data_IF_995428738857
#
_entry.id   IF_995428738857
#
_cell.length_a   1.000
_cell.length_b   1.000
_cell.length_c   1.000
_cell.angle_alpha   90.00
_cell.angle_beta   90.00
_cell.angle_gamma   90.00
#
_symmetry.space_group_name_H-M   'P 1'
#
loop_
_entity.id
_entity.type
_entity.pdbx_description
1 polymer ?
#
# COMPACT_ATOMS: atom_id res chain seq x y z
N UNK A 1 1.67 14.34 12.88
CA UNK A 1 2.19 13.59 14.29
C UNK A 1 3.16 12.84 14.28
N UNK A 2 4.05 13.28 15.27
CA UNK A 2 5.52 12.28 15.62
C UNK A 2 5.37 10.92 15.70
N UNK A 3 6.07 10.12 14.74
CA UNK A 3 6.06 8.69 14.74
C UNK A 3 6.28 8.01 16.36
N UNK A 4 6.47 8.61 16.92
CA UNK A 4 6.67 8.02 18.78
C UNK A 4 5.88 9.14 19.55
N UNK A 5 4.67 9.64 19.25
CA UNK A 5 3.41 9.92 20.32
C UNK A 5 3.16 8.87 20.75
N UNK A 6 3.57 8.50 22.59
CA UNK A 6 2.39 7.62 22.84
C UNK A 6 1.15 7.95 23.71
N UNK A 7 0.26 7.05 23.25
CA UNK A 7 -1.04 7.14 23.88
C UNK A 7 -1.09 7.02 25.21
N UNK A 8 -1.96 7.25 26.17
CA UNK A 8 -2.20 7.65 27.16
C UNK A 8 -3.68 7.28 26.99
N UNK A 9 -3.68 6.67 28.77
CA UNK A 9 -5.52 6.87 29.29
C UNK A 9 -6.65 5.97 27.97
N UNK A 10 -7.64 6.71 27.84
CA UNK A 10 -8.69 5.92 27.19
C UNK A 10 -8.41 5.50 25.45
N UNK A 11 -7.10 6.48 25.43
CA UNK A 11 -6.92 6.43 23.88
C UNK A 11 -5.84 5.31 23.48
N UNK A 12 -5.14 4.88 24.66
CA UNK A 12 -4.61 3.69 24.51
C UNK A 12 -5.07 2.81 24.72
N UNK A 13 -6.20 2.82 25.88
CA UNK A 13 -7.10 1.13 26.10
C UNK A 13 -8.01 0.71 24.67
N UNK A 14 -8.78 1.91 24.08
CA UNK A 14 -8.95 2.22 22.62
C UNK A 14 -8.00 1.20 21.69
N UNK A 15 -7.07 2.17 21.09
CA UNK A 15 -6.12 1.19 20.36
C UNK A 15 -5.25 0.00 20.80
N UNK A 16 -5.19 -0.10 21.85
CA UNK A 16 -5.06 -1.67 22.22
C UNK A 16 -6.15 -3.14 21.74
N UNK A 17 -7.59 -2.45 21.97
CA UNK A 17 -8.10 -3.70 21.29
C UNK A 17 -8.12 -3.46 19.94
N UNK A 18 -8.79 -2.49 19.06
CA UNK A 18 -8.30 -2.28 17.53
C UNK A 18 -7.00 -2.97 17.10
N UNK A 19 -6.08 -3.15 17.62
CA UNK A 19 -4.86 -3.45 17.54
C UNK A 19 -5.01 -5.64 17.80
N UNK A 20 -5.78 -5.55 18.83
CA UNK A 20 -5.99 -6.52 18.61
C UNK A 20 -6.46 -7.45 17.84
N UNK A 21 -8.26 -6.53 17.38
CA UNK A 21 -8.75 -6.89 16.11
C UNK A 21 -7.81 -7.34 15.15
N UNK A 22 -6.93 -6.77 14.81
CA UNK A 22 -6.31 -6.34 13.60
C UNK A 22 -5.71 -7.29 13.46
N UNK A 23 -4.53 -7.94 15.07
CA UNK A 23 -3.63 -9.14 14.63
C UNK A 23 -4.70 -10.16 14.55
N UNK A 24 -5.74 -10.49 15.00
CA UNK A 24 -6.50 -11.96 14.45
C UNK A 24 -6.80 -11.81 13.42
N UNK A 25 -6.56 -10.80 12.69
CA UNK A 25 -7.16 -10.87 11.16
C UNK A 25 -5.95 -11.62 10.38
N UNK A 26 -4.36 -11.37 11.21
CA UNK A 26 -3.22 -11.49 10.21
C UNK A 26 -3.41 -13.46 9.73
N UNK A 27 -2.80 -12.90 8.04
CA UNK A 27 -2.33 -13.88 7.72
C UNK A 27 -1.11 -14.27 7.14
N UNK A 28 -0.19 -13.96 7.59
CA UNK A 28 1.06 -13.95 7.20
C UNK A 28 1.59 -15.20 6.78
N UNK A 29 2.48 -14.74 5.74
CA UNK A 29 3.19 -16.16 5.34
C UNK A 29 2.45 -17.22 4.63
N UNK A 30 0.93 -16.95 4.55
CA UNK A 30 -0.31 -18.14 3.94
C UNK A 30 -0.54 -16.88 2.63
N UNK A 31 -0.87 -17.89 1.50
CA UNK A 31 -0.78 -17.41 0.18
C UNK A 31 -2.36 -16.87 -0.30
N UNK A 32 -2.34 -15.44 -0.17
CA UNK A 32 -3.31 -14.49 -1.07
C UNK A 32 -4.12 -15.30 -2.19
N UNK A 33 -3.00 -15.42 -2.68
CA UNK A 33 -3.67 -16.29 -4.18
C UNK A 33 -4.60 -17.28 -4.06
N UNK A 34 -4.55 -18.63 -3.01
CA UNK A 34 -4.95 -19.23 -2.99
C UNK A 34 -6.38 -19.13 -1.79
N UNK A 35 -6.18 -18.10 -0.88
CA UNK A 35 -7.41 -17.29 -0.42
C UNK A 35 -8.60 -17.12 -1.26
N UNK A 36 -7.75 -16.32 -2.59
CA UNK A 36 -8.52 -15.84 -3.40
C UNK A 36 -9.63 -17.24 -4.10
N UNK A 37 -8.93 -18.10 -4.88
CA UNK A 37 -9.22 -19.33 -5.40
C UNK A 37 -10.49 -19.93 -4.49
N UNK A 38 -9.80 -20.15 -3.56
CA UNK A 38 -11.29 -20.93 -2.59
C UNK A 38 -12.20 -19.83 -2.39
N UNK A 39 -12.11 -18.93 -2.19
CA UNK A 39 -13.32 -18.05 -1.74
C UNK A 39 -14.18 -17.64 -2.88
N UNK A 40 -13.75 -17.78 -4.20
CA UNK A 40 -13.99 -17.71 -5.39
C UNK A 40 -14.74 -19.45 -5.82
N UNK A 41 -14.61 -20.40 -5.49
CA UNK A 41 -15.03 -21.22 -5.44
C UNK A 41 -16.26 -22.09 -4.26
N UNK A 42 -15.99 -21.56 -3.36
CA UNK A 42 -17.23 -21.37 -2.01
C UNK A 42 -18.54 -20.20 -2.55
N UNK A 43 -17.94 -18.98 -3.25
CA UNK A 43 -18.81 -18.40 -3.74
C UNK A 43 -19.42 -18.91 -4.90
N UNK A 44 -19.07 -19.76 -5.45
CA UNK A 44 -19.60 -20.63 -7.41
C UNK A 44 -20.31 -21.31 -6.36
N UNK A 45 -20.12 -21.83 -5.84
CA UNK A 45 -20.89 -23.30 -4.85
C UNK A 45 -22.36 -23.26 -4.29
N UNK A 46 -22.26 -21.62 -3.50
CA UNK A 46 -23.61 -21.27 -3.10
C UNK A 46 -23.99 -20.55 -3.82
N UNK A 47 -23.60 -19.43 -4.90
CA UNK A 47 -24.43 -18.97 -5.75
C UNK A 47 -24.83 -19.15 -7.54
N UNK A 48 -23.46 -20.14 -7.21
CA UNK A 48 -23.93 -21.18 -8.99
C UNK A 48 -23.60 -19.84 -10.15
N UNK A 49 -23.07 -18.62 -9.85
CA UNK A 49 -21.98 -17.91 -10.86
C UNK A 49 -21.51 -16.75 -9.76
N UNK A 50 -20.88 -15.62 -11.05
CA UNK A 50 -20.06 -14.70 -10.19
C UNK A 50 -20.19 -13.52 -9.81
N UNK A 51 -21.98 -13.32 -10.36
CA UNK A 51 -22.52 -11.60 -10.02
C UNK A 51 -22.85 -11.45 -8.56
N UNK A 52 -21.56 -10.14 -8.35
CA UNK A 52 -21.53 -9.61 -7.17
C UNK A 52 -20.22 -10.42 -6.14
N UNK A 53 -19.72 -11.33 -6.87
CA UNK A 53 -18.28 -11.75 -6.20
C UNK A 53 -17.52 -10.60 -6.41
N UNK A 54 -16.80 -10.46 -5.16
CA UNK A 54 -15.65 -8.92 -4.98
C UNK A 54 -14.54 -9.73 -4.72
N UNK A 55 -13.38 -10.10 -5.40
CA UNK A 55 -11.89 -10.78 -5.14
C UNK A 55 -11.31 -9.94 -3.82
N UNK A 56 -11.74 -8.76 -4.08
CA UNK A 56 -10.53 -7.54 -2.88
C UNK A 56 -11.16 -8.03 -1.41
N UNK A 57 -12.36 -8.38 -1.55
CA UNK A 57 -13.17 -8.85 0.20
C UNK A 57 -12.80 -9.89 0.62
N UNK A 58 -11.64 -11.15 0.67
CA UNK A 58 -11.23 -12.04 1.27
C UNK A 58 -10.57 -11.59 2.90
N UNK A 59 -10.85 -12.90 3.06
CA UNK A 59 -10.82 -12.29 4.68
C UNK A 59 -9.43 -12.41 5.04
N UNK A 60 -9.26 -11.55 5.90
CA UNK A 60 -7.71 -11.19 7.07
C UNK A 60 -6.73 -10.35 6.35
N UNK A 61 -5.21 -10.34 6.41
CA UNK A 61 -4.46 -9.17 6.23
C UNK A 61 -3.10 -10.35 5.55
N UNK A 62 -2.97 -10.56 4.69
CA UNK A 62 -1.76 -11.35 4.07
C UNK A 62 -0.07 -10.44 3.75
N UNK A 63 -0.45 -9.45 3.97
CA UNK A 63 0.83 -8.06 3.98
C UNK A 63 1.32 -7.56 5.58
N UNK A 64 2.52 -7.36 5.66
CA UNK A 64 2.65 -6.96 6.87
C UNK A 64 2.83 -4.98 6.53
N UNK A 65 2.96 -4.71 5.10
CA UNK A 65 2.86 -3.50 5.08
C UNK A 65 1.87 -3.04 4.84
N UNK A 66 0.47 -3.88 4.70
CA UNK A 66 -1.10 -3.46 4.78
C UNK A 66 -1.23 -3.61 6.27
N UNK A 67 -0.72 -4.64 7.16
CA UNK A 67 -1.09 -4.56 8.41
C UNK A 67 -0.58 -3.20 9.25
N UNK A 68 1.01 -2.51 8.95
CA UNK A 68 1.23 -1.21 9.81
C UNK A 68 0.55 -0.50 9.29
N UNK A 69 0.11 -0.05 7.98
CA UNK A 69 -0.71 0.78 7.59
C UNK A 69 -1.85 0.89 8.20
N UNK A 70 -2.53 0.04 8.64
CA UNK A 70 -4.13 -0.24 9.30
C UNK A 70 -3.91 0.03 10.90
N UNK A 71 -2.91 -0.88 11.39
CA UNK A 71 -2.35 0.07 12.47
C UNK A 71 -2.22 1.28 13.01
N UNK A 72 -1.63 2.18 12.05
CA UNK A 72 -1.29 3.44 11.84
C UNK A 72 -2.73 4.09 11.91
N UNK A 73 -3.42 4.10 11.20
CA UNK A 73 -4.61 4.18 10.80
C UNK A 73 -5.77 3.72 12.16
N UNK A 74 -5.71 2.26 12.85
CA UNK A 74 -6.47 2.42 13.85
C UNK A 74 -5.72 3.01 15.20
N UNK A 75 -4.52 3.44 15.40
CA UNK A 75 -3.95 4.37 16.50
C UNK A 75 -4.75 5.90 15.96
N UNK A 76 -4.28 6.33 15.22
CA UNK A 76 -4.81 7.80 15.09
C UNK A 76 -6.31 7.79 15.03
N UNK A 77 -7.26 6.99 14.49
CA UNK A 77 -8.71 6.58 15.12
C UNK A 77 -8.64 6.87 16.50
N UNK A 78 -8.05 5.67 17.05
CA UNK A 78 -8.17 5.51 18.58
C UNK A 78 -7.94 7.42 19.64
N UNK A 79 -6.90 7.59 19.27
CA UNK A 79 -7.24 8.67 19.52
C UNK A 79 -7.74 9.76 19.50
N UNK A 80 -8.67 9.84 17.82
CA UNK A 80 -9.86 11.06 17.63
C UNK A 80 -10.97 10.43 18.35
N UNK A 81 -11.17 9.16 18.74
CA UNK A 81 -12.45 8.86 19.29
C UNK A 81 -12.44 9.21 20.74
N UNK A 82 -11.52 9.07 21.44
CA UNK A 82 -11.33 8.92 22.36
C UNK A 82 -11.19 10.94 23.24
N UNK A 83 -10.30 11.52 21.93
CA UNK A 83 -11.30 12.97 22.14
C UNK A 83 -12.95 13.19 22.22
N UNK A 84 -13.29 12.81 21.44
CA UNK A 84 -14.87 12.60 21.34
C UNK A 84 -15.57 12.20 21.82
N UNK A 85 -14.76 11.76 23.14
CA UNK A 85 -15.31 10.95 24.34
C UNK A 85 -15.96 9.35 24.27
N UNK A 86 -15.15 8.72 23.34
CA UNK A 86 -15.76 7.24 23.52
C UNK A 86 -15.12 6.74 24.36
N UNK A 87 -15.26 6.25 25.62
CA UNK A 87 -14.95 5.67 26.57
C UNK A 87 -14.33 4.26 26.32
N UNK A 88 -14.43 3.44 25.23
CA UNK A 88 -13.96 2.11 25.29
C UNK A 88 -13.99 1.72 23.58
N UNK A 89 -13.70 0.47 23.40
CA UNK A 89 -13.71 0.20 21.59
C UNK A 89 -14.83 -0.35 21.36
N UNK A 90 -15.73 -0.96 22.18
CA UNK A 90 -17.25 -1.79 22.04
C UNK A 90 -18.01 -0.65 22.08
N UNK A 91 -17.71 0.73 22.48
CA UNK A 91 -18.90 2.23 21.83
C UNK A 91 -18.37 2.58 20.52
N UNK A 92 -17.71 1.61 19.83
CA UNK A 92 -17.11 2.43 18.38
C UNK A 92 -18.42 2.30 17.50
N UNK A 93 -19.57 2.62 17.35
CA UNK A 93 -20.64 2.19 16.45
C UNK A 93 -20.03 2.71 15.10
N UNK A 94 -20.92 2.50 13.98
CA UNK A 94 -20.73 2.56 12.35
C UNK A 94 -20.70 4.38 11.79
N UNK A 95 -21.47 4.95 12.62
CA UNK A 95 -21.92 6.06 12.54
C UNK A 95 -20.11 7.07 13.31
N UNK A 96 -19.64 6.41 14.27
CA UNK A 96 -18.57 7.22 14.72
C UNK A 96 -17.33 7.15 14.11
N UNK A 97 -17.57 5.66 13.40
CA UNK A 97 -16.05 5.99 12.17
C UNK A 97 -16.54 6.57 10.93
N UNK A 98 -18.25 6.55 10.78
CA UNK A 98 -18.27 7.72 9.39
C UNK A 98 -18.06 8.95 9.67
N UNK A 99 -18.52 9.56 10.62
CA UNK A 99 -17.94 11.20 11.36
C UNK A 99 -16.56 11.31 11.13
N UNK A 100 -15.59 9.90 11.94
CA UNK A 100 -14.05 10.00 11.93
C UNK A 100 -14.22 10.75 10.03
N UNK A 101 -14.05 10.04 9.24
CA UNK A 101 -13.53 9.34 7.59
C UNK A 101 -14.36 11.01 7.15
N UNK A 102 -15.23 11.60 7.50
CA UNK A 102 -16.01 12.98 6.90
C UNK A 102 -15.07 14.02 7.47
N UNK A 103 -14.78 14.13 9.18
CA UNK A 103 -13.76 14.79 9.47
C UNK A 103 -12.30 14.84 8.72
N UNK A 104 -11.81 13.45 8.40
CA UNK A 104 -10.56 13.57 7.76
C UNK A 104 -10.50 14.06 6.46
N UNK A 105 -11.80 14.14 5.76
CA UNK A 105 -12.21 15.03 4.59
C UNK A 105 -11.98 16.32 4.86
N UNK A 106 -13.09 16.30 5.80
CA UNK A 106 -12.97 18.37 5.97
C UNK A 106 -11.70 18.86 6.02
N UNK A 107 -10.83 18.04 6.92
CA UNK A 107 -9.79 18.62 7.69
C UNK A 107 -8.74 18.56 6.34
N UNK A 108 -8.90 18.43 5.12
CA UNK A 108 -7.58 18.37 3.80
C UNK A 108 -7.13 17.12 3.59
N UNK A 109 -7.61 15.99 4.08
CA UNK A 109 -6.89 14.89 3.70
C UNK A 109 -7.52 14.48 2.75
N UNK A 110 -6.10 14.04 1.70
CA UNK A 110 -6.51 13.60 0.20
C UNK A 110 -7.42 12.30 0.62
N UNK A 111 -8.17 11.97 -0.95
CA UNK A 111 -9.04 11.29 -1.46
C UNK A 111 -8.56 9.83 -1.07
N UNK A 112 -7.37 9.54 -0.83
CA UNK A 112 -6.28 8.07 -1.12
C UNK A 112 -6.27 8.26 0.27
N UNK A 113 -6.19 8.76 1.48
CA UNK A 113 -5.81 8.88 2.39
C UNK A 113 -6.99 8.36 3.20
N UNK A 114 -8.21 9.27 2.84
CA UNK A 114 -9.38 8.79 3.45
C UNK A 114 -10.07 7.31 2.85
N UNK A 115 -9.59 7.21 1.68
CA UNK A 115 -10.07 5.44 0.79
C UNK A 115 -9.56 4.63 1.94
N UNK A 116 -8.29 4.86 2.75
CA UNK A 116 -7.13 4.31 3.01
C UNK A 116 -7.51 3.98 4.17
N UNK A 117 -8.06 5.10 5.02
CA UNK A 117 -8.43 5.10 6.44
C UNK A 117 -10.03 4.21 6.69
N UNK A 118 -10.61 3.80 5.84
CA UNK A 118 -12.08 3.84 5.52
C UNK A 118 -11.88 2.00 5.51
N UNK A 119 -11.01 1.73 4.09
CA UNK A 119 -10.69 0.73 3.92
C UNK A 119 -9.96 -0.14 5.27
N UNK A 120 -8.90 0.13 6.14
CA UNK A 120 -8.67 0.26 7.61
C UNK A 120 -9.52 0.09 8.61
N UNK A 121 -10.56 0.60 8.67
CA UNK A 121 -11.60 0.54 9.91
C UNK A 121 -12.88 -0.16 9.35
N UNK A 122 -12.88 -0.28 7.85
CA UNK A 122 -13.73 -1.65 7.30
C UNK A 122 -13.45 -2.81 8.05
N UNK A 123 -11.89 -3.01 7.84
CA UNK A 123 -11.16 -4.36 7.73
C UNK A 123 -11.21 -4.21 9.47
N UNK A 124 -11.10 -3.29 10.45
CA UNK A 124 -11.32 -3.57 11.60
C UNK A 124 -12.49 -3.85 12.47
N UNK A 125 -13.75 -3.32 11.86
CA UNK A 125 -14.93 -3.42 12.68
C UNK A 125 -15.82 -3.90 11.53
N UNK A 126 -15.76 -4.52 10.78
CA UNK A 126 -16.52 -5.00 9.73
C UNK A 126 -17.68 -4.06 9.11
N UNK A 127 -17.64 -2.64 9.43
CA UNK A 127 -19.11 -2.29 9.60
C UNK A 127 -19.75 -2.07 7.58
N UNK A 128 -18.52 -2.29 6.67
CA UNK A 128 -18.68 -2.00 5.81
C UNK A 128 -18.90 -0.50 4.30
N UNK A 129 -18.50 -0.01 5.04
CA UNK A 129 -18.42 1.32 4.69
C UNK A 129 -18.65 1.71 3.56
N UNK A 130 -19.02 3.03 2.88
CA UNK A 130 -18.71 3.04 1.42
C UNK A 130 -18.47 4.92 1.45
N UNK A 131 -18.24 4.92 -0.05
CA UNK A 131 -18.16 6.44 0.12
C UNK A 131 -19.31 7.46 -0.61
N UNK A 132 -19.73 6.63 -1.28
CA UNK A 132 -21.48 7.34 -1.74
C UNK A 132 -22.51 7.15 -0.25
N UNK A 133 -22.21 6.57 0.36
CA UNK A 133 -23.04 6.51 1.73
C UNK A 133 -22.60 7.82 2.37
N UNK A 134 -21.39 8.26 2.44
CA UNK A 134 -20.81 9.20 3.52
C UNK A 134 -20.39 10.28 3.06
N UNK A 135 -20.76 10.64 1.13
CA UNK A 135 -20.11 11.62 1.13
C UNK A 135 -18.51 12.36 0.63
N UNK A 136 -17.97 10.82 0.83
CA UNK A 136 -16.56 11.10 1.28
C UNK A 136 -16.11 11.49 -0.83
N UNK A 137 -14.78 11.67 -1.17
CA UNK A 137 -14.34 11.94 -2.59
C UNK A 137 -14.00 10.82 -3.03
N UNK A 138 -13.78 10.83 -4.33
CA UNK A 138 -13.57 9.62 -5.20
C UNK A 138 -11.91 9.85 -5.26
N UNK A 139 -11.35 8.98 -5.79
CA UNK A 139 -9.70 8.99 -6.28
C UNK A 139 -9.86 9.51 -7.61
N UNK A 140 -9.12 10.00 -8.14
CA UNK A 140 -9.13 10.81 -9.26
C UNK A 140 -7.38 10.58 -9.39
N UNK A 141 -6.36 10.28 -11.22
CA UNK A 141 -5.90 9.79 -11.43
C UNK A 141 -5.11 11.23 -11.75
N UNK A 142 -6.15 12.68 -11.82
CA UNK A 142 -5.55 14.11 -12.10
C UNK A 142 -4.99 14.60 -11.62
N UNK A 143 -5.47 14.07 -9.66
CA UNK A 143 -5.03 15.04 -8.60
C UNK A 143 -4.00 14.32 -8.16
N UNK A 144 -3.01 13.46 -8.73
CA UNK A 144 -1.95 12.70 -7.82
C UNK A 144 -0.87 13.74 -8.41
N UNK A 145 -0.53 14.26 -7.43
CA UNK A 145 0.41 15.75 -7.33
C UNK A 145 1.93 14.80 -6.70
N UNK A 146 1.89 13.71 -5.94
CA UNK A 146 2.95 13.10 -5.23
C UNK A 146 3.83 12.58 -6.28
N UNK A 147 5.20 12.77 -5.93
CA UNK A 147 6.70 12.17 -7.10
C UNK A 147 6.14 13.27 -8.25
N UNK A 148 5.62 14.11 -8.82
CA UNK A 148 5.35 14.61 -10.40
C UNK A 148 6.26 15.52 -10.14
N UNK A 149 7.21 16.61 -9.08
CA UNK A 149 7.98 17.60 -9.05
C UNK A 149 8.70 17.30 -8.07
N UNK A 150 9.79 17.79 -7.85
CA UNK A 150 10.77 17.88 -6.51
C UNK A 150 10.06 18.38 -5.47
N UNK A 151 10.66 17.97 -4.51
CA UNK A 151 10.13 17.94 -3.30
C UNK A 151 11.38 18.40 -2.74
N UNK A 152 11.60 19.21 -1.11
CA UNK A 152 12.18 18.99 -0.40
C UNK A 152 13.07 17.77 0.04
N UNK A 153 12.36 16.68 0.10
CA UNK A 153 12.65 15.40 0.33
C UNK A 153 13.49 15.09 -0.54
N UNK A 154 14.00 15.68 -1.59
CA UNK A 154 14.75 14.94 -2.90
C UNK A 154 15.97 15.70 -2.63
N UNK A 155 16.03 16.89 -1.68
CA UNK A 155 17.27 17.65 -1.35
C UNK A 155 18.46 16.98 -0.61
N UNK A 156 17.75 15.28 -0.52
CA UNK A 156 19.07 14.57 0.69
C UNK A 156 19.78 13.99 -0.25
N UNK A 157 21.18 13.66 0.44
CA UNK A 157 22.22 13.20 -0.18
C UNK A 157 22.03 11.37 -0.63
N UNK A 158 22.06 11.18 -1.93
CA UNK A 158 21.34 9.82 -2.41
C UNK A 158 23.28 9.52 -2.71
N UNK A 159 24.34 9.69 -2.58
CA UNK A 159 25.52 9.52 -3.34
C UNK A 159 25.52 8.04 -3.22
N UNK A 160 25.15 7.23 -2.11
CA UNK A 160 25.24 5.73 -2.16
C UNK A 160 24.73 5.23 -2.78
N UNK A 161 23.18 5.46 -2.95
CA UNK A 161 22.34 4.84 -3.87
C UNK A 161 22.53 5.34 -5.52
N UNK A 162 23.81 6.06 -5.90
CA UNK A 162 23.31 6.09 -7.35
C UNK A 162 23.39 5.63 -8.35
N UNK A 163 23.58 4.35 -8.15
CA UNK A 163 24.13 2.93 -9.29
C UNK A 163 22.21 2.89 -9.29
N UNK A 164 21.67 2.03 -8.00
CA UNK A 164 20.44 1.99 -7.79
C UNK A 164 19.54 3.02 -8.60
N UNK A 165 19.37 4.16 -8.62
CA UNK A 165 18.53 5.35 -8.93
C UNK A 165 18.68 5.52 -10.64
N UNK A 166 20.44 5.50 -10.82
CA UNK A 166 21.04 5.26 -12.42
C UNK A 166 19.77 4.10 -13.24
N UNK A 167 19.91 2.78 -12.51
CA UNK A 167 18.87 1.42 -12.97
C UNK A 167 17.24 1.90 -12.80
N UNK A 168 17.10 2.52 -12.26
CA UNK A 168 15.58 2.73 -11.95
C UNK A 168 14.90 4.12 -12.94
N UNK A 169 16.13 5.05 -13.00
CA UNK A 169 15.58 6.12 -14.47
C UNK A 169 15.78 5.79 -15.75
N UNK A 170 16.73 4.94 -15.85
CA UNK A 170 17.22 3.89 -17.05
C UNK A 170 16.37 2.96 -17.53
N UNK A 171 15.25 2.52 -16.76
CA UNK A 171 14.14 1.36 -16.59
C UNK A 171 12.64 1.51 -16.58
N UNK A 172 12.44 2.76 -15.90
CA UNK A 172 11.23 2.86 -14.80
C UNK A 172 10.94 1.58 -14.31
N UNK A 173 11.69 1.08 -13.85
CA UNK A 173 10.53 -0.25 -13.14
C UNK A 173 10.68 -0.09 -11.39
N UNK A 174 9.71 -0.63 -10.87
CA UNK A 174 9.28 -0.15 -9.15
C UNK A 174 10.96 -0.48 -7.96
N UNK A 175 10.66 0.12 -7.53
CA UNK A 175 11.96 0.09 -6.49
C UNK A 175 11.98 -1.49 -5.48
N UNK A 176 10.90 -2.17 -5.86
CA UNK A 176 11.09 -3.44 -5.03
C UNK A 176 12.16 -4.37 -6.52
N UNK A 177 11.53 -3.98 -8.12
CA UNK A 177 12.20 -4.55 -8.81
C UNK A 177 14.00 -4.36 -8.86
N UNK A 178 14.58 -3.05 -8.46
CA UNK A 178 15.99 -2.83 -7.64
C UNK A 178 16.56 -3.67 -7.41
N UNK A 179 15.61 -4.38 -6.10
CA UNK A 179 16.65 -5.22 -4.95
C UNK A 179 16.17 -6.79 -5.54
N UNK A 180 15.58 -7.12 -7.17
CA UNK A 180 15.33 -8.27 -7.15
C UNK A 180 16.20 -8.80 -8.62
N UNK A 181 16.40 -7.66 -9.43
CA UNK A 181 16.93 -7.80 -10.57
C UNK A 181 18.71 -8.37 -10.65
N UNK A 182 18.87 -9.04 -11.22
CA UNK A 182 20.39 -9.97 -11.27
C UNK A 182 20.57 -9.67 -13.05
N UNK A 183 22.04 -9.63 -12.70
CA UNK A 183 22.69 -9.75 -14.05
C UNK A 183 22.51 -10.06 -15.70
N UNK A 184 21.73 -11.43 -14.93
CA UNK A 184 21.41 -12.61 -16.06
C UNK A 184 19.51 -11.56 -16.27
N UNK A 185 19.39 -10.55 -15.86
CA UNK A 185 17.84 -10.09 -16.18
C UNK A 185 18.59 -9.10 -17.31
N UNK A 186 19.87 -8.56 -17.85
CA UNK A 186 19.99 -7.57 -18.62
C UNK A 186 20.18 -7.66 -19.65
N UNK A 187 19.95 -7.60 -21.04
CA UNK A 187 20.41 -7.88 -22.29
C UNK A 187 21.11 -6.55 -22.75
N UNK A 188 22.38 -7.56 -23.30
CA UNK A 188 22.93 -6.90 -23.93
C UNK A 188 23.14 -6.45 -25.91
N UNK A 189 23.34 -5.95 -26.41
CA UNK A 189 23.29 -5.56 -28.01
C UNK A 189 24.79 -6.42 -28.57
N UNK A 190 24.87 -6.29 -29.82
CA UNK A 190 26.08 -6.88 -30.69
C UNK A 190 27.28 -5.90 -29.72
N UNK A 191 27.26 -4.45 -29.18
CA UNK A 191 27.88 -3.88 -28.72
C UNK A 191 28.52 -4.05 -27.65
N UNK A 192 27.69 -4.72 -26.61
CA UNK A 192 28.06 -5.29 -25.04
C UNK A 192 26.92 -3.94 -24.55
N UNK A 193 26.60 -3.13 -25.06
CA UNK A 193 25.70 -2.14 -23.95
C UNK A 193 24.34 -2.53 -23.68
N UNK A 194 24.09 -2.63 -22.44
CA UNK A 194 22.57 -2.82 -22.32
C UNK A 194 21.56 -2.75 -22.39
N UNK A 195 20.82 -2.83 -23.40
CA UNK A 195 19.41 -2.19 -24.33
C UNK A 195 18.17 -2.77 -23.56
N UNK A 196 18.62 -3.66 -22.97
CA UNK A 196 16.97 -3.92 -22.28
C UNK A 196 16.92 -4.32 -20.81
N UNK A 197 15.89 -4.76 -20.20
CA UNK A 197 16.14 -5.44 -18.74
C UNK A 197 14.79 -6.40 -18.41
N UNK A 198 14.84 -7.79 -18.04
CA UNK A 198 13.56 -8.85 -18.08
C UNK A 198 13.42 -8.52 -16.22
N UNK A 199 12.08 -7.88 -15.69
CA UNK A 199 11.91 -7.41 -15.01
C UNK A 199 10.76 -8.38 -14.67
N UNK A 200 10.36 -9.17 -13.26
CA UNK A 200 9.31 -9.36 -12.62
C UNK A 200 8.85 -8.68 -11.48
N UNK A 201 7.35 -8.03 -11.89
CA UNK A 201 6.67 -6.96 -11.01
C UNK A 201 5.81 -7.74 -10.62
N UNK A 202 4.64 -6.76 -10.22
CA UNK A 202 3.29 -7.30 -9.35
C UNK A 202 2.45 -8.32 -9.90
N UNK A 203 2.27 -9.28 -9.16
CA UNK A 203 1.91 -10.34 -9.54
C UNK A 203 1.77 -11.54 -10.57
N UNK A 204 3.66 -11.58 -10.31
CA UNK A 204 4.18 -12.61 -11.12
C UNK A 204 4.72 -11.94 -12.64
N UNK A 205 3.90 -10.59 -12.88
CA UNK A 205 4.02 -10.29 -14.33
C UNK A 205 5.24 -10.21 -15.05
N UNK A 206 5.70 -10.73 -15.87
CA UNK A 206 7.14 -10.52 -16.23
C UNK A 206 6.55 -9.61 -17.82
N UNK A 207 7.78 -8.82 -17.96
CA UNK A 207 8.22 -7.99 -18.63
C UNK A 207 9.34 -7.62 -19.23
N UNK A 208 9.83 -7.48 -20.32
CA UNK A 208 11.50 -6.52 -20.60
C UNK A 208 10.71 -5.37 -21.18
N UNK A 209 11.54 -4.41 -20.48
CA UNK A 209 12.06 -2.92 -20.85
C UNK A 209 12.81 -2.69 -21.04
N UNK A 210 12.78 -1.87 -22.20
CA UNK A 210 14.02 -0.93 -22.52
C UNK A 210 14.13 -0.16 -21.97
N UNK A 211 15.61 -0.26 -21.98
CA UNK A 211 16.91 0.72 -21.23
C UNK A 211 16.61 2.32 -22.28
N UNK A 212 16.36 3.09 -21.65
CA UNK A 212 16.28 5.11 -21.90
C UNK A 212 17.55 4.96 -22.96
N UNK A 213 17.72 5.47 -23.95
CA UNK A 213 18.58 5.48 -24.45
C UNK A 213 20.01 6.80 -24.36
N UNK A 214 19.81 7.50 -23.77
CA UNK A 214 20.88 8.34 -22.23
C UNK A 214 20.97 7.88 -21.37
N UNK A 215 20.91 6.37 -21.05
CA UNK A 215 21.39 6.03 -19.56
C UNK A 215 21.99 4.60 -20.37
N UNK A 216 21.97 4.05 -21.36
CA UNK A 216 22.17 2.71 -22.01
C UNK A 216 23.96 3.02 -21.61
N UNK A 217 24.95 3.49 -21.95
CA UNK A 217 26.39 3.57 -21.37
C UNK A 217 26.49 3.41 -20.11
N UNK A 218 25.50 5.00 -19.30
CA UNK A 218 25.82 4.84 -17.27
C UNK A 218 25.40 3.22 -17.39
N UNK A 219 24.58 2.47 -17.40
CA UNK A 219 23.74 1.73 -17.12
C UNK A 219 24.41 0.45 -17.67
N UNK A 220 25.35 0.43 -18.61
CA UNK A 220 25.88 -0.77 -18.54
C UNK A 220 27.17 -0.59 -17.97
N UNK A 221 28.20 0.55 -17.60
CA UNK A 221 29.13 0.76 -16.28
C UNK A 221 28.44 0.26 -15.06
N UNK A 222 27.52 0.88 -14.79
CA UNK A 222 26.53 -0.08 -13.81
C UNK A 222 26.74 -1.31 -13.43
N UNK A 223 26.47 -2.18 -14.49
CA UNK A 223 26.11 -3.56 -14.39
C UNK A 223 27.86 -4.10 -14.77
N UNK A 224 28.67 -3.38 -15.34
CA UNK A 224 30.15 -4.05 -15.48
C UNK A 224 30.74 -4.03 -13.88
N UNK A 225 30.35 -2.83 -12.86
CA UNK A 225 30.75 -2.70 -11.88
C UNK A 225 30.75 -3.83 -10.90
N UNK A 226 29.81 -5.08 -11.04
CA UNK A 226 29.44 -5.76 -10.55
C UNK A 226 29.73 -6.99 -11.25
N UNK A 227 30.90 -7.80 -10.90
CA UNK A 227 31.12 -9.32 -11.42
C UNK A 227 30.00 -10.17 -11.02
#
# INVERSE_FOLDING_TARGET
MSRNEKLSGTANRINRALQHRLSSLSRFGQSKHEAKAAAKEAYLQEHGNLKGYNPSRVEGIYSIRTMETYRQTAKEFAKWAANKGCKNANKISREIVGEYLQERQSNGKSPWTTSKDMAALNKTFGFGLTKAELGLQSRNLNTIIRSRNPTENDKRDFGRDKDQITFAKATGCRRQSVTAVRLKNCIRNGDGKIVAVKLTEKGGRERTVPVLNDYKERLTEVVDKRP
#
